data_IF_740183173038
#
_entry.id   IF_740183173038
#
_cell.length_a   1.000
_cell.length_b   1.000
_cell.length_c   1.000
_cell.angle_alpha   90.00
_cell.angle_beta   90.00
_cell.angle_gamma   90.00
#
_symmetry.space_group_name_H-M   'P 1'
#
loop_
_entity.id
_entity.type
_entity.pdbx_description
1 polymer ?
#
# COMPACT_ATOMS: atom_id res chain seq x y z
N UNK A 1 3.96 -2.42 8.05
CA UNK A 1 4.79 -1.79 9.23
C UNK A 1 5.24 -0.43 9.02
N UNK A 2 4.47 0.34 8.85
CA UNK A 2 4.43 1.59 8.51
C UNK A 2 5.47 2.57 9.82
N UNK A 3 6.96 2.49 9.60
CA UNK A 3 7.55 3.25 10.91
C UNK A 3 7.76 4.88 10.43
N UNK A 4 6.84 5.40 11.51
CA UNK A 4 7.18 7.01 11.23
C UNK A 4 8.09 7.65 10.95
N UNK A 5 8.22 7.95 10.05
CA UNK A 5 9.44 9.05 10.39
C UNK A 5 9.47 10.20 10.60
N UNK A 6 8.36 10.64 10.97
CA UNK A 6 7.79 12.03 11.46
C UNK A 6 8.88 12.49 13.16
N UNK A 7 9.36 11.36 13.76
CA UNK A 7 9.70 11.36 14.92
C UNK A 7 11.41 12.32 14.97
N UNK A 8 11.83 12.33 13.80
CA UNK A 8 13.45 12.84 13.62
C UNK A 8 13.65 14.20 13.24
N UNK A 9 12.10 14.50 12.51
CA UNK A 9 12.49 16.43 12.35
C UNK A 9 12.12 16.91 13.23
N UNK A 10 11.46 16.66 14.66
CA UNK A 10 11.11 17.98 15.41
C UNK A 10 11.90 18.44 16.01
N UNK A 11 13.46 17.42 16.27
CA UNK A 11 14.49 18.06 17.02
C UNK A 11 15.52 18.82 16.75
N UNK A 12 14.89 19.66 15.57
CA UNK A 12 16.09 20.47 15.04
C UNK A 12 15.74 22.07 15.03
N UNK A 13 14.89 22.18 15.44
CA UNK A 13 14.09 23.44 15.04
C UNK A 13 14.21 24.38 16.93
N UNK A 14 15.13 24.68 17.69
CA UNK A 14 15.19 25.69 19.04
C UNK A 14 16.69 26.01 18.59
N UNK A 15 16.38 27.43 18.22
CA UNK A 15 17.53 28.09 17.40
C UNK A 15 16.95 29.39 17.52
N UNK A 16 16.68 30.62 18.54
CA UNK A 16 16.65 31.97 18.52
C UNK A 16 16.30 33.00 17.39
N UNK A 17 14.95 33.75 17.93
CA UNK A 17 14.44 34.56 17.38
C UNK A 17 15.57 36.30 17.96
N UNK A 18 15.70 37.14 17.17
CA UNK A 18 16.23 38.31 17.26
C UNK A 18 15.52 39.05 16.78
N UNK A 19 14.54 39.79 17.38
CA UNK A 19 13.63 41.20 16.58
C UNK A 19 14.53 42.17 16.33
N UNK A 20 14.12 42.64 15.31
CA UNK A 20 14.38 44.17 15.08
C UNK A 20 13.20 44.84 14.37
N UNK A 21 12.07 45.92 15.15
CA UNK A 21 11.14 46.65 15.26
C UNK A 21 11.34 47.66 14.03
N UNK A 22 10.54 47.89 13.10
CA UNK A 22 10.50 49.01 11.88
C UNK A 22 9.36 49.22 11.82
N UNK A 23 8.66 49.86 12.16
CA UNK A 23 7.15 50.38 12.32
C UNK A 23 7.24 51.26 10.85
N UNK A 24 6.28 50.99 9.99
CA UNK A 24 6.12 51.42 8.52
C UNK A 24 4.91 51.35 7.85
N UNK A 25 3.38 51.63 8.76
CA UNK A 25 1.93 50.73 7.64
C UNK A 25 2.04 51.46 6.39
N UNK A 26 2.12 51.45 5.26
CA UNK A 26 1.48 51.84 4.07
C UNK A 26 -0.11 50.93 3.90
N UNK A 27 -1.03 51.83 3.73
CA UNK A 27 -2.48 51.21 3.66
C UNK A 27 -2.31 50.99 1.73
N UNK A 28 -2.65 49.83 1.24
CA UNK A 28 -2.65 49.11 0.15
C UNK A 28 -4.08 48.48 0.43
N UNK A 29 -4.79 49.32 -0.93
CA UNK A 29 -6.02 48.42 -1.46
C UNK A 29 -6.38 47.36 -1.71
N UNK A 30 -7.30 46.53 -1.60
CA UNK A 30 -7.20 44.68 -2.13
C UNK A 30 -7.22 44.56 -3.40
N UNK A 31 -6.90 45.85 -4.35
CA UNK A 31 -6.84 45.62 -5.93
C UNK A 31 -5.38 45.14 -5.99
N UNK A 32 -4.50 45.42 -5.20
CA UNK A 32 -2.90 45.68 -5.30
C UNK A 32 -2.65 44.09 -4.57
N UNK A 33 -3.02 43.74 -3.65
CA UNK A 33 -3.17 42.35 -3.10
C UNK A 33 -3.27 41.51 -3.67
N UNK A 34 -4.32 41.45 -4.40
CA UNK A 34 -4.48 39.58 -4.91
C UNK A 34 -3.34 39.84 -6.28
N UNK A 35 -3.08 41.23 -6.80
CA UNK A 35 -1.53 40.95 -7.99
C UNK A 35 -0.66 40.49 -7.71
N UNK A 36 -0.43 41.14 -6.38
CA UNK A 36 0.75 40.73 -5.82
C UNK A 36 0.95 39.19 -5.60
N UNK A 37 -0.26 38.81 -5.19
CA UNK A 37 -0.51 37.08 -4.98
C UNK A 37 -0.68 36.09 -6.06
N UNK A 38 -0.80 36.90 -6.78
CA UNK A 38 -0.82 36.04 -8.17
C UNK A 38 0.61 35.71 -8.89
N UNK A 39 1.11 37.41 -9.07
CA UNK A 39 2.44 36.96 -9.32
C UNK A 39 3.79 36.35 -8.73
N UNK A 40 3.61 36.31 -7.20
CA UNK A 40 3.97 35.69 -6.31
C UNK A 40 3.75 33.94 -6.11
N UNK A 41 2.55 33.43 -6.74
CA UNK A 41 2.11 32.39 -6.81
C UNK A 41 2.97 31.72 -8.42
N UNK A 42 3.34 32.64 -9.37
CA UNK A 42 4.05 32.51 -10.59
C UNK A 42 5.70 32.30 -10.41
N UNK A 43 5.89 33.01 -9.66
CA UNK A 43 7.45 33.24 -9.11
C UNK A 43 7.23 31.55 -8.99
N UNK A 44 6.78 31.15 -7.42
CA UNK A 44 6.68 29.87 -6.74
C UNK A 44 7.27 28.73 -8.05
N UNK A 45 6.15 28.87 -8.86
CA UNK A 45 5.93 27.76 -10.35
C UNK A 45 6.83 28.04 -10.83
N UNK A 46 7.74 29.13 -11.35
CA UNK A 46 8.73 29.13 -11.81
C UNK A 46 10.00 28.48 -11.23
N UNK A 47 10.14 28.34 -10.05
CA UNK A 47 11.55 27.94 -9.05
C UNK A 47 10.74 26.70 -9.01
N UNK A 48 9.78 25.86 -8.48
CA UNK A 48 9.55 24.97 -8.22
C UNK A 48 8.45 24.04 -8.64
N UNK A 49 7.93 24.24 -10.11
CA UNK A 49 7.33 23.37 -10.78
C UNK A 49 6.12 23.63 -10.35
N UNK A 50 5.74 22.55 -9.78
CA UNK A 50 4.13 22.23 -9.54
C UNK A 50 3.85 22.40 -8.28
N UNK A 51 3.25 23.71 -8.32
CA UNK A 51 2.79 24.55 -6.37
C UNK A 51 1.11 24.58 -7.30
N UNK A 52 0.25 24.00 -6.07
CA UNK A 52 -1.26 24.03 -5.67
C UNK A 52 -1.39 24.86 -4.49
N UNK A 53 -2.56 25.29 -4.37
CA UNK A 53 -3.01 26.23 -3.57
C UNK A 53 -4.52 25.57 -3.24
N UNK A 54 -4.03 24.38 -1.48
CA UNK A 54 -5.06 23.97 -1.22
C UNK A 54 -4.64 23.55 0.28
N UNK A 55 -5.71 23.79 1.12
CA UNK A 55 -5.89 23.58 2.67
C UNK A 55 -5.89 22.22 3.14
N UNK A 56 -4.97 21.26 3.37
CA UNK A 56 -4.83 20.05 3.65
C UNK A 56 -4.73 19.95 5.04
N UNK A 57 -5.34 19.03 5.27
CA UNK A 57 -6.08 18.59 7.15
C UNK A 57 -4.45 17.35 7.49
N UNK A 58 -3.98 18.15 8.58
CA UNK A 58 -3.32 17.64 9.13
C UNK A 58 -3.43 16.29 9.77
N UNK A 59 -4.79 15.16 9.58
CA UNK A 59 -4.58 14.15 9.95
C UNK A 59 -4.35 13.20 8.71
N UNK A 60 -4.03 11.48 9.52
CA UNK A 60 -3.34 11.07 8.71
C UNK A 60 -4.11 10.88 6.92
N UNK A 61 -5.38 10.58 7.23
CA UNK A 61 -6.07 9.91 6.28
C UNK A 61 -6.30 11.26 5.10
N UNK A 62 -5.94 13.07 5.47
CA UNK A 62 -5.41 13.81 4.84
C UNK A 62 -4.28 13.84 3.66
N UNK A 63 -3.49 13.43 4.75
CA UNK A 63 -2.63 13.28 4.25
C UNK A 63 -1.80 12.33 3.22
N UNK A 64 -2.41 11.58 3.62
CA UNK A 64 -2.04 9.82 2.36
C UNK A 64 -3.23 10.20 1.32
N UNK A 65 -4.40 11.01 1.26
CA UNK A 65 -4.58 11.43 0.39
C UNK A 65 -4.06 12.33 -0.44
N UNK A 66 -3.43 13.42 -0.19
CA UNK A 66 -2.20 14.26 -0.44
C UNK A 66 -1.53 13.61 -1.30
N UNK A 67 -0.70 12.98 -0.44
CA UNK A 67 0.68 11.75 -1.40
C UNK A 67 0.47 10.90 -1.99
N UNK A 68 -0.91 10.62 -2.33
CA UNK A 68 -1.75 9.83 -3.37
C UNK A 68 -2.19 10.13 -4.70
N UNK A 69 -1.79 11.72 -4.80
CA UNK A 69 -1.75 12.71 -5.77
C UNK A 69 -0.72 13.82 -6.06
N UNK A 70 0.32 13.41 -5.29
CA UNK A 70 1.44 14.27 -5.53
C UNK A 70 2.53 13.26 -6.50
N UNK A 71 3.43 13.66 -6.77
CA UNK A 71 4.31 13.29 -8.06
C UNK A 71 5.83 13.40 -7.48
N UNK A 72 6.55 13.87 -6.68
CA UNK A 72 7.30 13.91 -5.67
C UNK A 72 7.82 15.38 -6.14
N UNK A 73 7.54 16.22 -6.99
CA UNK A 73 8.27 17.74 -6.38
C UNK A 73 6.79 18.73 -6.45
N UNK A 74 6.00 18.42 -5.61
CA UNK A 74 4.36 18.88 -5.65
C UNK A 74 5.20 19.79 -4.44
N UNK A 75 4.02 21.35 -4.61
CA UNK A 75 4.41 21.75 -3.70
C UNK A 75 2.79 22.39 -2.70
N UNK A 76 2.24 21.98 -2.14
CA UNK A 76 0.71 22.83 -1.87
C UNK A 76 1.05 23.30 -0.29
N UNK A 77 0.50 24.88 -0.81
CA UNK A 77 0.58 25.87 0.06
C UNK A 77 -1.08 26.56 0.54
N UNK A 78 -1.67 26.43 1.71
CA UNK A 78 -2.65 26.92 2.25
C UNK A 78 -2.68 28.33 1.71
N UNK A 79 -3.84 28.72 0.97
CA UNK A 79 -4.28 30.15 0.53
C UNK A 79 -3.95 31.09 1.63
N UNK A 80 -4.25 31.30 2.77
CA UNK A 80 -3.66 32.18 4.01
C UNK A 80 -2.11 32.12 4.34
N UNK A 81 -1.11 31.13 3.95
CA UNK A 81 -0.37 31.27 4.05
C UNK A 81 0.43 31.90 2.89
N UNK A 82 -0.24 31.90 1.42
CA UNK A 82 0.64 32.27 0.46
C UNK A 82 0.10 33.76 0.42
N UNK A 83 -0.87 34.23 0.72
CA UNK A 83 -0.88 35.89 1.12
C UNK A 83 0.05 36.20 1.89
N UNK A 84 0.44 35.45 3.00
CA UNK A 84 1.35 35.52 4.05
C UNK A 84 2.98 35.99 3.79
N UNK A 85 3.02 34.63 2.64
CA UNK A 85 4.41 35.19 1.97
C UNK A 85 4.48 35.77 0.46
N UNK A 86 3.36 36.30 0.28
CA UNK A 86 3.23 37.45 -0.88
C UNK A 86 3.64 38.87 0.04
N UNK A 87 3.19 39.15 1.13
CA UNK A 87 3.02 40.05 1.91
C UNK A 87 4.12 40.52 2.46
N UNK A 88 5.04 39.56 2.91
CA UNK A 88 5.80 39.76 3.57
C UNK A 88 7.18 39.10 3.12
N UNK A 89 8.03 39.52 2.85
CA UNK A 89 9.57 39.14 2.36
C UNK A 89 10.62 38.10 3.13
N UNK A 90 9.82 38.26 5.02
CA UNK A 90 10.36 37.47 5.46
C UNK A 90 10.12 36.00 5.85
N UNK A 91 8.74 36.36 5.83
CA UNK A 91 7.41 35.11 5.77
C UNK A 91 7.94 34.25 4.36
N UNK A 92 8.02 34.75 2.66
CA UNK A 92 8.38 33.87 1.97
C UNK A 92 9.88 33.68 1.98
N UNK A 93 11.06 33.95 2.67
CA UNK A 93 12.21 33.90 2.99
C UNK A 93 12.41 32.21 3.87
N UNK A 94 11.67 32.21 5.17
CA UNK A 94 10.88 31.22 5.92
C UNK A 94 10.51 29.82 5.18
N UNK A 95 9.29 29.87 4.55
CA UNK A 95 8.52 28.88 4.06
C UNK A 95 9.38 28.39 2.86
N UNK A 96 10.30 29.27 1.64
CA UNK A 96 11.07 29.19 0.68
C UNK A 96 11.73 28.21 1.00
N UNK A 97 12.51 28.33 2.39
CA UNK A 97 14.03 27.92 2.82
C UNK A 97 13.45 25.90 3.25
N UNK A 98 11.97 26.35 3.87
CA UNK A 98 11.45 25.29 3.99
C UNK A 98 11.23 23.94 3.00
N UNK A 99 10.89 24.66 1.82
CA UNK A 99 10.83 23.78 0.60
C UNK A 99 12.07 23.43 0.16
N UNK A 100 13.05 24.58 -0.03
CA UNK A 100 14.40 24.53 -0.18
C UNK A 100 14.91 23.13 0.33
N UNK A 101 15.32 23.06 1.31
CA UNK A 101 15.06 22.00 2.23
C UNK A 101 14.40 20.59 2.08
N UNK A 102 13.62 20.12 1.53
CA UNK A 102 12.93 19.46 1.25
C UNK A 102 13.58 18.71 0.03
N UNK A 103 14.23 19.37 -0.91
CA UNK A 103 14.77 18.90 -2.27
C UNK A 103 16.14 18.71 -2.38
N UNK A 104 16.81 19.71 -1.20
CA UNK A 104 17.78 19.89 -0.93
C UNK A 104 18.48 18.65 -0.16
N UNK A 105 17.63 18.30 0.98
CA UNK A 105 18.12 17.75 2.06
C UNK A 105 17.47 16.27 2.22
N UNK A 106 15.91 16.50 2.13
CA UNK A 106 15.34 15.32 2.58
C UNK A 106 15.16 13.90 1.70
N UNK A 107 15.23 14.73 -0.05
CA UNK A 107 15.41 14.04 -0.83
C UNK A 107 16.31 13.04 -1.14
N UNK A 108 17.77 13.91 -0.66
CA UNK A 108 19.04 12.58 -1.08
C UNK A 108 19.16 12.25 0.19
N UNK A 109 18.77 12.36 1.39
CA UNK A 109 18.82 11.90 2.62
C UNK A 109 18.00 9.99 2.69
N UNK A 110 16.57 10.77 2.11
CA UNK A 110 15.69 9.73 2.22
C UNK A 110 16.39 8.34 0.96
N UNK A 111 16.77 9.00 -0.33
CA UNK A 111 17.32 7.95 -1.33
C UNK A 111 18.55 7.26 -0.67
N UNK A 112 19.44 8.05 0.12
CA UNK A 112 20.57 7.25 0.94
C UNK A 112 19.86 5.95 1.50
N UNK A 113 19.02 6.36 2.62
CA UNK A 113 18.16 5.41 3.53
C UNK A 113 18.03 4.69 2.83
N UNK A 114 17.04 4.92 1.89
CA UNK A 114 16.03 3.70 1.19
C UNK A 114 17.01 3.26 0.10
N UNK A 115 17.92 3.01 -0.01
CA UNK A 115 18.67 2.34 -0.94
C UNK A 115 19.77 1.89 0.01
N UNK A 116 20.18 1.83 1.35
CA UNK A 116 20.84 1.31 2.49
C UNK A 116 20.22 0.02 2.61
N UNK A 117 18.42 0.17 2.39
CA UNK A 117 18.08 -1.08 2.80
C UNK A 117 17.40 -1.17 1.55
N UNK A 118 17.71 -1.01 0.86
CA UNK A 118 17.24 -2.29 -0.64
C UNK A 118 15.80 -1.47 -1.44
N UNK A 119 15.28 -0.35 -0.54
CA UNK A 119 14.02 0.12 -1.14
C UNK A 119 14.40 1.45 -2.17
N UNK A 120 13.12 1.72 -2.68
CA UNK A 120 13.14 3.02 -3.80
C UNK A 120 12.53 3.82 -2.72
N UNK A 121 13.00 5.31 -2.86
CA UNK A 121 12.62 6.14 -1.93
C UNK A 121 11.82 7.27 -2.99
N UNK A 122 10.21 7.77 -2.22
CA UNK A 122 9.45 8.16 -3.34
C UNK A 122 9.33 9.20 -2.57
N UNK A 123 9.67 10.42 -3.24
CA UNK A 123 9.20 11.62 -2.34
C UNK A 123 7.94 11.83 -3.18
N UNK A 124 7.27 12.66 -2.22
CA UNK A 124 6.04 12.83 -2.73
C UNK A 124 5.76 14.61 -2.67
N UNK A 125 5.72 15.18 -1.98
CA UNK A 125 5.61 16.84 -1.70
C UNK A 125 6.42 17.08 -0.25
N UNK A 126 6.01 18.33 -0.61
CA UNK A 126 5.72 19.39 0.52
C UNK A 126 4.16 20.29 0.97
N UNK A 127 3.60 20.35 2.03
CA UNK A 127 2.44 20.71 2.45
C UNK A 127 2.30 21.54 3.65
N UNK A 128 2.34 23.07 2.94
CA UNK A 128 2.43 23.96 3.86
C UNK A 128 0.88 24.34 4.79
N UNK A 129 0.62 23.84 5.69
CA UNK A 129 -0.84 24.06 6.28
C UNK A 129 -1.33 25.59 6.98
N UNK A 130 -2.49 25.87 7.03
CA UNK A 130 -3.05 27.03 7.36
C UNK A 130 -2.40 27.46 8.52
N UNK A 131 -1.92 26.92 9.89
CA UNK A 131 -1.35 27.01 10.80
C UNK A 131 0.01 27.51 10.58
N UNK A 132 0.78 27.90 9.69
CA UNK A 132 1.91 27.50 9.30
C UNK A 132 3.09 26.02 9.25
N UNK A 133 2.53 25.11 9.79
CA UNK A 133 3.23 23.95 9.83
C UNK A 133 3.57 23.61 8.33
N UNK A 134 4.90 23.15 8.12
CA UNK A 134 5.06 22.23 6.94
C UNK A 134 5.25 20.81 7.36
N UNK A 135 4.98 19.59 6.72
CA UNK A 135 4.88 18.24 6.55
C UNK A 135 5.42 17.48 4.92
N UNK A 136 6.46 16.99 5.33
CA UNK A 136 7.11 16.60 4.04
C UNK A 136 6.36 15.13 3.88
N UNK A 137 5.96 14.84 3.15
CA UNK A 137 5.38 13.79 2.30
C UNK A 137 6.31 12.80 1.56
N UNK A 138 6.48 11.73 1.99
CA UNK A 138 7.49 10.61 1.53
C UNK A 138 6.90 9.28 1.39
N UNK A 139 7.21 8.65 0.59
CA UNK A 139 6.89 6.92 0.88
C UNK A 139 8.10 6.03 0.62
N UNK A 140 8.31 4.97 0.75
CA UNK A 140 9.10 3.87 0.05
C UNK A 140 8.45 2.69 -0.31
N UNK A 141 9.06 2.03 -1.46
CA UNK A 141 8.36 0.95 -2.11
C UNK A 141 9.39 0.16 -1.99
N UNK A 142 9.21 -1.48 -2.32
CA UNK A 142 10.09 -2.13 -2.76
C UNK A 142 11.04 -2.09 -4.07
N UNK A 143 12.52 -2.54 -4.59
CA UNK A 143 12.46 -2.27 -5.67
C UNK A 143 12.18 -3.02 -6.31
N UNK A 144 11.96 -3.00 -8.40
CA UNK A 144 11.15 -3.48 -9.05
C UNK A 144 11.84 -5.30 -9.09
N UNK A 145 13.48 -5.31 -8.84
CA UNK A 145 14.06 -6.53 -8.85
C UNK A 145 13.44 -7.04 -7.57
N UNK A 146 13.17 -6.84 -6.70
CA UNK A 146 12.84 -7.71 -4.85
C UNK A 146 11.35 -7.82 -5.40
N UNK A 147 10.72 -7.43 -6.05
CA UNK A 147 9.29 -7.23 -6.33
C UNK A 147 9.03 -8.66 -7.39
N UNK A 148 9.81 -8.43 -8.47
CA UNK A 148 10.03 -9.23 -9.64
C UNK A 148 10.19 -10.72 -8.96
N UNK A 149 11.22 -10.75 -8.03
CA UNK A 149 12.56 -12.03 -6.85
C UNK A 149 10.83 -12.57 -6.09
N UNK A 150 10.21 -11.73 -5.49
CA UNK A 150 8.83 -11.92 -4.69
C UNK A 150 8.17 -12.86 -5.03
N UNK A 151 7.54 -12.08 -6.59
CA UNK A 151 6.66 -12.62 -7.04
C UNK A 151 7.21 -14.51 -7.86
N UNK A 152 7.85 -14.67 -8.23
CA UNK A 152 8.90 -15.33 -8.81
C UNK A 152 8.92 -16.93 -7.74
N UNK A 153 9.02 -16.73 -6.55
CA UNK A 153 9.08 -17.20 -5.45
C UNK A 153 7.81 -17.67 -5.52
N UNK A 154 6.74 -16.55 -4.96
CA UNK A 154 5.29 -17.16 -5.36
C UNK A 154 4.63 -17.75 -5.85
N UNK A 155 5.17 -17.72 -6.99
CA UNK A 155 4.88 -18.43 -8.23
C UNK A 155 5.37 -19.89 -8.34
N UNK A 156 6.62 -20.33 -8.18
CA UNK A 156 7.04 -21.32 -7.43
C UNK A 156 6.30 -22.31 -6.62
N UNK A 157 5.97 -22.15 -5.40
CA UNK A 157 5.53 -22.07 -4.17
C UNK A 157 4.08 -22.73 -4.30
N UNK A 158 2.94 -21.62 -5.27
CA UNK A 158 1.79 -21.67 -5.81
C UNK A 158 1.72 -23.05 -6.72
N UNK A 159 2.96 -23.36 -7.53
CA UNK A 159 2.88 -24.22 -8.59
C UNK A 159 3.08 -25.60 -7.89
N UNK A 160 4.42 -25.43 -7.02
CA UNK A 160 4.63 -26.86 -5.47
C UNK A 160 2.82 -27.00 -4.96
N UNK A 161 2.54 -26.21 -4.71
CA UNK A 161 1.00 -26.57 -3.92
C UNK A 161 0.03 -27.19 -4.44
N UNK A 162 -0.25 -26.50 -5.70
CA UNK A 162 -1.06 -27.24 -6.95
C UNK A 162 -0.56 -28.81 -7.05
N UNK A 163 0.52 -29.04 -7.56
CA UNK A 163 0.73 -30.12 -7.65
C UNK A 163 0.83 -31.35 -6.31
N UNK A 164 1.05 -30.79 -5.24
CA UNK A 164 0.77 -31.63 -4.35
C UNK A 164 -0.51 -31.92 -3.89
N UNK A 165 -1.42 -30.58 -4.05
CA UNK A 165 -2.67 -30.99 -4.46
C UNK A 165 -3.71 -32.19 -5.44
N UNK A 166 -2.63 -32.07 -6.42
CA UNK A 166 -3.42 -32.56 -7.59
C UNK A 166 -2.98 -34.18 -7.52
N UNK A 167 -1.70 -34.83 -6.62
CA UNK A 167 -1.14 -35.96 -6.43
C UNK A 167 -1.86 -36.69 -5.53
N UNK A 168 -2.07 -35.40 -4.49
CA UNK A 168 -3.58 -35.86 -3.06
C UNK A 168 -4.67 -36.20 -3.99
N UNK A 169 -5.06 -35.67 -4.72
CA UNK A 169 -7.07 -36.31 -5.28
C UNK A 169 -6.74 -37.18 -6.12
N UNK A 170 -5.54 -37.75 -6.71
CA UNK A 170 -5.38 -38.37 -7.50
C UNK A 170 -5.03 -39.95 -6.85
N UNK A 171 -4.32 -39.91 -5.85
CA UNK A 171 -4.52 -40.61 -4.64
C UNK A 171 -5.21 -40.85 -3.95
N UNK A 172 -5.89 -39.96 -3.44
CA UNK A 172 -7.95 -40.30 -2.78
C UNK A 172 -8.52 -40.92 -3.29
N UNK A 173 -8.64 -40.22 -5.51
CA UNK A 173 -9.30 -40.85 -6.35
C UNK A 173 -9.23 -42.32 -6.37
N UNK A 174 -8.08 -42.86 -6.24
CA UNK A 174 -7.15 -44.26 -6.81
C UNK A 174 -7.98 -45.26 -5.69
N UNK A 175 -7.90 -44.78 -4.08
CA UNK A 175 -8.36 -45.46 -3.05
C UNK A 175 -9.54 -45.43 -2.85
N UNK A 176 -10.57 -44.16 -3.33
CA UNK A 176 -12.12 -44.79 -3.82
C UNK A 176 -12.23 -45.56 -4.72
N UNK A 177 -11.65 -45.64 -5.39
CA UNK A 177 -11.85 -47.27 -6.67
C UNK A 177 -11.32 -48.32 -6.24
N UNK A 178 -10.49 -48.23 -5.54
CA UNK A 178 -10.05 -49.68 -4.87
C UNK A 178 -10.92 -49.73 -3.91
N UNK A 179 -11.58 -49.17 -3.21
CA UNK A 179 -12.59 -49.54 -1.91
C UNK A 179 -14.03 -49.79 -2.63
N UNK A 180 -14.07 -49.53 -3.85
CA UNK A 180 -15.62 -49.53 -4.83
C UNK A 180 -15.47 -50.79 -5.04
N UNK A 181 -14.45 -51.54 -5.76
CA UNK A 181 -13.96 -52.87 -6.37
C UNK A 181 -13.90 -53.79 -5.89
N UNK A 182 -13.43 -53.25 -4.17
CA UNK A 182 -13.54 -54.54 -2.68
C UNK A 182 -15.11 -54.15 -2.67
N UNK A 183 -15.54 -53.77 -2.58
CA UNK A 183 -17.41 -53.69 -2.29
C UNK A 183 -18.26 -54.54 -3.36
N UNK A 184 -17.62 -54.37 -4.34
CA UNK A 184 -18.69 -54.98 -5.44
C UNK A 184 -18.32 -56.64 -5.46
N UNK A 185 -16.47 -56.40 -5.17
CA UNK A 185 -16.05 -58.17 -4.95
C UNK A 185 -16.81 -58.98 -3.64
N UNK A 186 -17.08 -57.96 -2.71
CA UNK A 186 -17.94 -58.91 -1.80
C UNK A 186 -19.34 -59.04 -2.05
N UNK A 187 -20.15 -57.67 -2.39
CA UNK A 187 -21.50 -58.08 -2.31
C UNK A 187 -21.63 -58.98 -3.75
N UNK A 188 -20.48 -59.66 -4.98
CA UNK A 188 -21.15 -60.40 -5.79
C UNK A 188 -20.79 -61.84 -4.74
N UNK A 189 -20.05 -62.11 -4.06
CA UNK A 189 -19.55 -62.93 -3.31
C UNK A 189 -20.87 -63.42 -2.66
N UNK A 190 -21.35 -62.46 -1.50
CA UNK A 190 -22.24 -62.42 -0.97
C UNK A 190 -23.52 -63.06 -1.75
N UNK A 191 -23.84 -62.60 -2.64
CA UNK A 191 -25.18 -62.82 -3.87
C UNK A 191 -25.15 -63.98 -4.32
N UNK A 192 -23.47 -64.81 -4.40
CA UNK A 192 -23.32 -66.16 -5.01
C UNK A 192 -23.91 -66.80 -3.97
N UNK A 193 -22.91 -66.38 -2.53
CA UNK A 193 -23.82 -67.58 -1.32
C UNK A 193 -25.19 -67.92 -1.37
N UNK A 194 -25.90 -66.41 -1.52
CA UNK A 194 -27.35 -66.46 -1.42
C UNK A 194 -27.56 -67.64 -2.38
N UNK A 195 -26.99 -67.34 -3.50
CA UNK A 195 -28.04 -68.36 -4.48
C UNK A 195 -27.40 -69.86 -4.37
N UNK A 196 -26.50 -70.08 -4.05
CA UNK A 196 -26.15 -71.46 -3.56
C UNK A 196 -27.04 -71.91 -2.25
N UNK A 197 -27.30 -71.43 -1.20
CA UNK A 197 -27.87 -71.64 -0.22
C UNK A 197 -29.66 -71.93 -0.67
N UNK A 198 -29.98 -70.95 -1.46
CA UNK A 198 -31.50 -70.46 -2.11
C UNK A 198 -31.48 -72.50 -3.08
N UNK A 199 -30.73 -73.17 -3.48
CA UNK A 199 -30.57 -73.88 -4.63
C UNK A 199 -30.75 -74.91 -3.95
N UNK A 200 -29.86 -74.91 -2.38
CA UNK A 200 -29.65 -76.51 -1.42
C UNK A 200 -30.91 -76.25 -0.68
N UNK A 201 -31.33 -75.62 -0.81
CA UNK A 201 -33.21 -75.50 -0.09
C UNK A 201 -34.28 -75.97 -1.08
N UNK A 202 -33.99 -75.86 -2.12
CA UNK A 202 -34.63 -76.55 -3.22
C UNK A 202 -34.86 -77.37 -3.30
N UNK A 203 -33.29 -77.92 -3.50
CA UNK A 203 -33.03 -79.46 -3.76
C UNK A 203 -33.19 -80.49 -2.14
N UNK A 204 -33.74 -79.85 -1.08
CA UNK A 204 -34.12 -81.02 0.11
C UNK A 204 -35.52 -81.12 -0.12
N UNK A 205 -36.21 -79.82 -0.58
CA UNK A 205 -37.70 -79.53 -0.60
C UNK A 205 -38.00 -80.54 -1.96
N UNK A 206 -37.28 -80.93 -2.48
CA UNK A 206 -37.71 -82.44 -3.61
C UNK A 206 -37.43 -83.24 -3.38
N UNK A 207 -36.12 -83.86 -2.43
CA UNK A 207 -36.11 -85.20 -1.72
C UNK A 207 -37.38 -85.57 -0.91
N UNK A 208 -37.45 -84.61 -0.24
CA UNK A 208 -38.64 -84.88 0.72
C UNK A 208 -40.34 -84.96 0.40
N UNK A 209 -40.22 -84.50 -1.22
CA UNK A 209 -41.63 -84.85 -1.24
C UNK A 209 -41.72 -85.88 -2.74
N UNK A 210 -40.55 -86.62 -2.89
CA UNK A 210 -40.60 -88.52 -3.94
C UNK A 210 -41.67 -88.93 -2.86
N UNK A 211 -42.64 -89.43 -3.43
CA UNK A 211 -43.78 -90.84 -3.09
C UNK A 211 -43.01 -91.93 -3.30
N UNK A 212 -42.86 -92.71 -2.20
CA UNK A 212 -42.67 -94.14 -2.50
C UNK A 212 -43.41 -94.97 -2.95
#
# INVERSE_FOLDING_TARGET
RTSSFLDMAAKASRGTADVLEVSGKPEVSETDETSNVDAYLEHLKKKYGRVTIESIGKDQASLEKAGKRMSGNDVVIAPNILEEMAGDVNKALYYEQKIDYFFNTVIPQGNAICAAQGLVFEPCGVVIHEDGTVTYICGCSDSPERVAEVNRINAEKAKKKAEQQRQYQEQAAAAAAQRRAMWERTAAAEALEKSFSNIGDLLKTRMVSAPA
#
